data_IF_302915140714
#
_entry.id   IF_302915140714
#
_cell.length_a   1.000
_cell.length_b   1.000
_cell.length_c   1.000
_cell.angle_alpha   90.00
_cell.angle_beta   90.00
_cell.angle_gamma   90.00
#
_symmetry.space_group_name_H-M   'P 1'
#
loop_
_entity.id
_entity.type
_entity.pdbx_description
1 polymer ?
#
# COMPACT_ATOMS: atom_id res chain seq x y z
N UNK A 1 -21.46 17.58 -60.42
CA UNK A 1 -22.18 16.10 -59.60
C UNK A 1 -21.49 15.80 -58.41
N UNK A 2 -19.61 15.42 -59.79
CA UNK A 2 -18.64 15.07 -58.26
C UNK A 2 -18.24 15.64 -57.22
N UNK A 3 -17.93 16.96 -58.03
CA UNK A 3 -17.27 17.78 -57.27
C UNK A 3 -18.12 18.20 -56.07
N UNK A 4 -19.51 18.52 -56.24
CA UNK A 4 -20.23 18.58 -54.91
C UNK A 4 -19.91 17.80 -54.06
N UNK A 5 -20.46 16.45 -54.20
CA UNK A 5 -20.31 15.60 -52.94
C UNK A 5 -19.26 14.97 -52.21
N UNK A 6 -17.89 15.21 -53.33
CA UNK A 6 -16.72 15.60 -52.61
C UNK A 6 -16.54 16.63 -51.52
N UNK A 7 -17.07 17.63 -51.89
CA UNK A 7 -16.77 18.83 -50.98
C UNK A 7 -18.24 19.03 -49.82
N UNK A 8 -19.51 17.81 -49.63
CA UNK A 8 -20.04 17.77 -49.05
C UNK A 8 -19.49 16.53 -48.15
N UNK A 9 -19.00 15.43 -48.22
CA UNK A 9 -18.20 14.17 -47.96
C UNK A 9 -16.89 15.31 -47.06
N UNK A 10 -16.38 15.91 -47.19
CA UNK A 10 -15.64 16.93 -46.43
C UNK A 10 -15.78 17.61 -45.27
N UNK A 11 -16.76 18.38 -45.89
CA UNK A 11 -17.83 19.19 -44.85
C UNK A 11 -18.19 18.69 -43.56
N UNK A 12 -18.83 16.88 -44.30
CA UNK A 12 -19.43 16.27 -42.87
C UNK A 12 -18.15 15.23 -42.06
N UNK A 13 -17.29 15.55 -43.05
CA UNK A 13 -15.87 15.24 -42.32
C UNK A 13 -15.27 16.03 -41.17
N UNK A 14 -15.31 17.52 -41.53
CA UNK A 14 -14.65 18.52 -40.80
C UNK A 14 -16.10 18.64 -39.24
N UNK A 15 -16.75 18.96 -39.80
CA UNK A 15 -17.86 19.27 -38.76
C UNK A 15 -17.42 17.88 -37.82
N UNK A 16 -18.22 16.09 -38.04
CA UNK A 16 -17.57 15.18 -37.01
C UNK A 16 -16.64 15.39 -36.67
N UNK A 17 -14.82 15.74 -36.93
CA UNK A 17 -13.66 16.36 -35.92
C UNK A 17 -14.05 17.13 -35.16
N UNK A 18 -14.77 18.08 -35.70
CA UNK A 18 -14.90 19.53 -34.68
C UNK A 18 -16.00 18.70 -33.70
N UNK A 19 -17.01 18.20 -33.81
CA UNK A 19 -17.74 17.49 -33.41
C UNK A 19 -17.04 16.57 -31.07
N UNK A 20 -16.02 15.67 -32.17
CA UNK A 20 -15.24 14.93 -31.80
C UNK A 20 -14.44 15.75 -30.89
N UNK A 21 -13.50 16.91 -31.46
CA UNK A 21 -12.60 17.66 -30.62
C UNK A 21 -13.47 18.60 -29.40
N UNK A 22 -14.64 18.79 -29.26
CA UNK A 22 -15.52 18.74 -28.34
C UNK A 22 -16.04 18.18 -27.05
N UNK A 23 -15.74 17.02 -27.43
CA UNK A 23 -15.65 15.92 -26.39
C UNK A 23 -14.56 16.06 -25.77
N UNK A 24 -15.13 15.95 -24.39
CA UNK A 24 -14.15 15.55 -23.37
C UNK A 24 -14.16 13.80 -23.01
N UNK A 25 -13.31 13.80 -23.47
CA UNK A 25 -13.03 12.43 -24.03
C UNK A 25 -12.52 11.55 -22.24
N UNK A 26 -12.07 12.64 -21.89
CA UNK A 26 -11.68 12.44 -20.36
C UNK A 26 -12.99 12.43 -19.48
N UNK A 27 -13.50 13.50 -19.33
CA UNK A 27 -15.00 13.41 -18.96
C UNK A 27 -16.37 12.26 -19.36
N UNK A 28 -16.25 11.82 -20.35
CA UNK A 28 -16.77 10.67 -20.78
C UNK A 28 -16.26 9.14 -19.97
N UNK A 29 -15.23 9.19 -20.42
CA UNK A 29 -14.16 8.08 -19.48
C UNK A 29 -14.34 8.10 -18.38
N UNK A 30 -14.42 8.86 -17.62
CA UNK A 30 -14.68 9.57 -16.12
C UNK A 30 -16.22 8.82 -15.54
N UNK A 31 -17.23 8.94 -16.33
CA UNK A 31 -18.32 8.33 -15.84
C UNK A 31 -19.13 6.84 -16.04
N UNK A 32 -18.11 5.83 -16.93
CA UNK A 32 -17.61 4.81 -16.97
C UNK A 32 -16.57 4.04 -15.92
N UNK A 33 -16.37 4.80 -15.55
CA UNK A 33 -14.88 4.14 -14.61
C UNK A 33 -15.60 3.13 -13.06
N UNK A 34 -15.10 2.17 -12.95
CA UNK A 34 -15.73 1.30 -12.07
C UNK A 34 -15.22 2.11 -10.32
N UNK A 35 -16.62 1.54 -9.59
CA UNK A 35 -16.44 2.38 -8.26
C UNK A 35 -15.32 2.22 -7.67
N UNK A 36 -14.54 3.24 -7.14
CA UNK A 36 -13.59 3.19 -6.23
C UNK A 36 -13.58 2.30 -4.63
N UNK A 37 -14.11 1.28 -4.72
CA UNK A 37 -14.40 0.70 -3.46
C UNK A 37 -13.87 -0.77 -3.42
N UNK A 38 -12.82 -0.64 -2.38
CA UNK A 38 -11.68 -1.73 -2.08
C UNK A 38 -11.82 -2.20 -1.41
N UNK A 39 -11.93 -3.69 -1.17
CA UNK A 39 -11.77 -4.51 0.49
C UNK A 39 -11.08 -4.14 1.17
N UNK A 40 -11.29 -4.76 2.49
CA UNK A 40 -10.92 -3.88 4.03
C UNK A 40 -9.78 -4.85 4.63
N UNK A 41 -9.48 -6.05 4.16
CA UNK A 41 -8.97 -7.00 4.53
C UNK A 41 -8.29 -7.98 3.41
N UNK A 42 -7.30 -8.44 3.80
CA UNK A 42 -6.36 -9.31 2.97
C UNK A 42 -7.09 -10.57 2.01
N UNK A 43 -7.89 -11.33 3.32
CA UNK A 43 -8.83 -12.12 2.96
C UNK A 43 -9.91 -11.76 1.18
N UNK A 44 -10.51 -10.65 1.81
CA UNK A 44 -11.33 -10.38 1.08
C UNK A 44 -11.13 -9.50 -0.23
N UNK A 45 -9.52 -9.24 0.14
CA UNK A 45 -8.43 -8.81 -1.22
C UNK A 45 -8.30 -10.08 -2.45
N UNK A 46 -8.90 -11.84 -1.62
CA UNK A 46 -8.20 -12.97 -2.09
C UNK A 46 -6.47 -13.07 -1.87
N UNK A 47 -5.64 -12.10 -0.81
CA UNK A 47 -4.45 -12.28 -0.62
C UNK A 47 -4.26 -12.85 0.54
N UNK A 48 -2.97 -13.35 1.11
CA UNK A 48 -2.31 -13.75 2.13
C UNK A 48 -1.19 -13.82 1.98
N UNK A 49 -0.37 -13.71 3.37
CA UNK A 49 1.54 -14.27 3.27
C UNK A 49 0.91 -15.60 3.55
N UNK A 50 1.95 -16.45 2.81
CA UNK A 50 2.32 -17.96 2.83
C UNK A 50 3.40 -18.27 3.95
N UNK A 51 4.10 -19.16 4.21
CA UNK A 51 4.74 -19.49 5.03
C UNK A 51 6.39 -18.78 4.72
N UNK A 52 6.50 -18.59 3.18
CA UNK A 52 7.68 -17.92 3.42
C UNK A 52 7.55 -15.91 3.18
N UNK A 53 6.89 -15.37 3.86
CA UNK A 53 6.38 -14.36 4.00
C UNK A 53 5.92 -13.68 2.44
N UNK A 54 5.46 -14.11 1.66
CA UNK A 54 4.92 -13.36 0.40
C UNK A 54 3.67 -13.69 0.00
N UNK A 55 3.07 -12.09 -0.43
CA UNK A 55 1.98 -11.92 -0.63
C UNK A 55 1.53 -12.68 -2.11
N UNK A 56 0.34 -13.86 -1.27
CA UNK A 56 -0.24 -14.47 -3.05
C UNK A 56 -1.30 -14.53 -3.21
N UNK A 57 -2.08 -14.70 -3.93
CA UNK A 57 -3.54 -14.89 -4.23
C UNK A 57 -4.08 -16.59 -3.22
N UNK A 58 -5.12 -16.23 -2.71
CA UNK A 58 -5.28 -17.56 -1.87
C UNK A 58 -5.75 -18.98 -2.43
N UNK A 59 -6.46 -18.56 -3.94
CA UNK A 59 -6.68 -19.63 -4.75
C UNK A 59 -5.83 -20.25 -5.51
N UNK A 60 -5.03 -19.25 -6.65
CA UNK A 60 -4.07 -19.31 -7.38
C UNK A 60 -2.69 -19.33 -6.92
N UNK A 61 -2.23 -18.98 -6.38
CA UNK A 61 -0.99 -18.47 -5.35
C UNK A 61 -0.10 -17.67 -6.12
N UNK A 62 -0.86 -17.13 -7.36
CA UNK A 62 -0.08 -15.56 -8.48
C UNK A 62 0.51 -14.72 -7.17
N UNK A 63 1.55 -13.95 -7.68
CA UNK A 63 1.68 -12.89 -7.14
C UNK A 63 0.53 -11.97 -7.46
N UNK A 64 0.93 -10.89 -7.03
CA UNK A 64 0.11 -9.48 -6.68
C UNK A 64 0.30 -8.36 -8.52
N UNK A 65 -0.55 -8.40 -9.16
CA UNK A 65 -0.82 -7.97 -10.41
C UNK A 65 -1.54 -6.52 -10.06
N UNK A 66 -0.46 -4.74 -10.80
CA UNK A 66 -0.27 -4.15 -10.43
C UNK A 66 -1.64 -3.64 -11.51
N UNK A 67 -0.86 -3.69 -13.46
CA UNK A 67 -1.62 -3.37 -14.23
C UNK A 67 -2.88 -4.54 -13.88
N UNK A 68 -3.94 -4.78 -12.92
CA UNK A 68 -5.08 -5.41 -13.34
C UNK A 68 -6.82 -5.26 -14.25
N UNK A 69 -6.36 -4.01 -14.41
CA UNK A 69 -7.38 -3.82 -15.86
C UNK A 69 -6.72 -2.82 -16.42
N UNK A 70 -6.76 -2.89 -18.06
CA UNK A 70 -5.27 -2.18 -18.92
C UNK A 70 -4.52 -0.86 -19.14
N UNK A 71 -6.13 -0.43 -18.78
CA UNK A 71 -6.54 0.88 -19.11
C UNK A 71 -7.24 2.11 -18.27
N UNK A 72 -7.55 1.39 -17.06
CA UNK A 72 -7.79 1.95 -15.85
C UNK A 72 -6.40 1.89 -14.49
N UNK A 73 -5.22 2.82 -15.05
CA UNK A 73 -4.40 3.25 -14.12
C UNK A 73 -5.15 3.91 -13.44
N UNK A 74 -5.78 4.98 -12.88
CA UNK A 74 -6.32 5.75 -11.87
C UNK A 74 -6.86 4.33 -11.01
N UNK A 75 -7.61 3.65 -11.51
CA UNK A 75 -8.69 2.41 -10.87
C UNK A 75 -7.37 1.51 -10.23
N UNK A 76 -6.34 1.21 -10.77
CA UNK A 76 -5.05 0.07 -10.64
C UNK A 76 -4.17 0.71 -9.59
N UNK A 77 -4.05 1.95 -9.42
CA UNK A 77 -3.48 2.52 -8.54
C UNK A 77 -3.90 2.79 -6.97
N UNK A 78 -5.39 3.52 -7.38
CA UNK A 78 -6.21 3.05 -6.09
C UNK A 78 -6.34 2.06 -5.22
N UNK A 79 -6.47 0.86 -6.17
CA UNK A 79 -6.59 -0.87 -5.36
C UNK A 79 -5.37 -1.09 -4.88
N UNK A 80 -4.22 -0.64 -5.49
CA UNK A 80 -2.55 -0.60 -4.53
C UNK A 80 -2.32 -0.05 -3.53
N UNK A 81 -3.04 1.16 -3.52
CA UNK A 81 -3.55 2.01 -2.45
C UNK A 81 -4.18 1.21 -1.19
N UNK A 82 -5.15 1.09 -1.34
CA UNK A 82 -6.11 0.42 -0.35
C UNK A 82 -5.59 -0.85 -0.05
N UNK A 83 -4.83 -1.87 -0.74
CA UNK A 83 -4.02 -2.94 -0.31
C UNK A 83 -2.91 -3.00 0.53
N UNK A 84 -2.12 -1.01 0.24
CA UNK A 84 -0.97 -0.95 1.10
C UNK A 84 -1.75 -0.67 2.27
N UNK A 85 -2.49 0.20 2.59
CA UNK A 85 -2.90 0.48 4.07
C UNK A 85 -3.36 -1.03 4.60
N UNK A 86 -4.07 -2.12 4.33
CA UNK A 86 -4.42 -3.51 4.51
C UNK A 86 -2.66 -3.74 5.00
N UNK A 87 -1.93 -4.08 4.39
CA UNK A 87 -1.03 -4.35 4.67
C UNK A 87 -0.38 -3.51 6.13
N UNK A 88 -0.32 -2.56 6.11
CA UNK A 88 0.25 -1.75 7.07
C UNK A 88 -0.67 -2.04 8.46
N UNK A 89 -1.99 -2.23 8.43
CA UNK A 89 -2.50 -2.57 9.56
C UNK A 89 -2.08 -4.52 10.17
N UNK A 90 -2.10 -5.00 8.79
CA UNK A 90 -1.33 -6.93 8.72
C UNK A 90 -0.10 -6.38 9.83
N UNK A 91 1.36 -5.70 9.12
CA UNK A 91 2.54 -5.41 9.55
C UNK A 91 2.17 -5.14 11.27
N UNK A 92 1.58 -4.00 11.71
CA UNK A 92 1.44 -3.59 12.99
C UNK A 92 0.71 -4.38 13.88
N UNK A 93 -0.03 -5.93 13.40
CA UNK A 93 -0.38 -6.72 13.69
C UNK A 93 0.67 -8.13 14.36
N UNK A 94 1.75 -7.92 13.19
CA UNK A 94 3.11 -9.03 13.60
C UNK A 94 4.18 -8.09 14.30
N UNK A 95 4.04 -6.91 14.63
CA UNK A 95 5.05 -5.99 15.40
C UNK A 95 4.49 -6.48 17.03
N UNK A 96 3.03 -6.25 17.24
CA UNK A 96 2.37 -6.53 18.20
C UNK A 96 2.33 -7.96 19.01
N UNK A 97 1.97 -9.01 17.92
CA UNK A 97 2.29 -10.35 18.63
C UNK A 97 3.48 -11.22 18.02
N UNK A 98 3.96 -11.08 17.05
CA UNK A 98 5.04 -11.71 16.41
C UNK A 98 6.34 -11.11 17.14
N UNK A 99 6.14 -9.54 17.49
CA UNK A 99 7.90 -9.05 17.95
C UNK A 99 7.42 -8.24 18.99
N UNK A 100 6.11 -8.76 19.93
CA UNK A 100 5.62 -8.78 21.34
C UNK A 100 6.18 -6.95 22.03
N UNK A 101 5.93 -6.44 20.60
CA UNK A 101 6.15 -4.68 20.79
C UNK A 101 4.54 -4.06 20.98
N UNK A 102 4.62 -3.03 22.41
CA UNK A 102 3.60 -2.35 22.70
C UNK A 102 3.80 -1.00 21.88
N UNK A 103 2.52 -0.86 21.10
CA UNK A 103 1.93 0.29 20.45
C UNK A 103 1.54 1.44 21.73
N UNK A 104 2.90 2.44 21.62
CA UNK A 104 2.96 3.72 22.75
C UNK A 104 2.44 5.15 22.04
N UNK A 105 1.56 5.68 22.73
CA UNK A 105 1.20 7.00 21.90
C UNK A 105 1.80 8.24 22.28
N UNK A 106 2.19 8.82 21.35
CA UNK A 106 3.04 10.13 21.95
C UNK A 106 2.81 10.95 21.31
N UNK A 107 2.68 12.73 22.03
CA UNK A 107 2.99 12.70 23.29
C UNK A 107 2.44 11.89 24.54
N UNK A 108 2.93 11.30 25.24
CA UNK A 108 2.27 10.74 26.55
C UNK A 108 1.37 11.71 27.37
N UNK A 109 1.66 13.12 27.55
CA UNK A 109 0.67 14.06 28.06
C UNK A 109 -0.19 14.65 27.67
N UNK A 110 -0.35 13.97 26.17
CA UNK A 110 -1.16 14.89 24.82
C UNK A 110 -2.67 15.01 25.39
N UNK A 111 -3.34 16.59 25.31
CA UNK A 111 -4.65 16.35 25.66
C UNK A 111 -5.34 16.24 24.21
N UNK A 112 -6.56 15.87 24.12
CA UNK A 112 -7.89 15.71 23.29
C UNK A 112 -7.24 16.15 22.21
N UNK A 113 -7.05 17.07 21.90
CA UNK A 113 -7.14 18.05 20.79
C UNK A 113 -5.33 18.45 20.40
N UNK A 114 -4.65 17.75 20.80
CA UNK A 114 -3.16 17.92 20.40
C UNK A 114 -2.68 16.64 19.65
N UNK A 115 -1.74 17.22 18.44
CA UNK A 115 -1.78 15.94 17.51
C UNK A 115 -0.57 15.00 18.01
N UNK A 116 -1.27 13.49 17.78
CA UNK A 116 -0.91 12.52 18.74
C UNK A 116 -0.03 11.58 17.22
N UNK A 117 1.43 10.64 17.52
CA UNK A 117 1.74 10.10 17.04
C UNK A 117 2.02 8.77 17.59
N UNK A 118 2.59 7.74 17.21
CA UNK A 118 3.15 6.77 18.36
C UNK A 118 4.29 6.04 17.65
N UNK A 119 4.50 5.09 18.54
CA UNK A 119 6.07 4.07 18.56
C UNK A 119 5.54 2.58 18.95
N UNK A 120 6.66 2.15 18.26
CA UNK A 120 6.53 0.58 18.62
C UNK A 120 7.45 0.70 19.92
N UNK A 121 7.40 -0.44 20.75
CA UNK A 121 8.40 -0.29 21.93
C UNK A 121 8.52 -1.94 22.35
N UNK A 122 9.89 -2.23 22.61
CA UNK A 122 9.74 -3.72 23.78
C UNK A 122 9.22 -3.00 25.04
N UNK A 123 8.79 -4.25 25.74
CA UNK A 123 8.65 -4.02 27.28
C UNK A 123 9.68 -3.65 28.35
N UNK A 124 11.01 -3.82 28.03
CA UNK A 124 11.97 -3.45 28.57
C UNK A 124 12.55 -2.21 28.18
N UNK A 125 12.27 -1.34 26.88
CA UNK A 125 12.88 -0.74 26.74
C UNK A 125 13.48 0.75 27.22
N UNK A 126 12.59 0.73 28.19
CA UNK A 126 13.11 1.56 29.58
C UNK A 126 14.08 1.58 30.93
N UNK A 127 13.78 -0.23 30.82
CA UNK A 127 14.80 -0.55 31.87
C UNK A 127 15.86 -1.73 31.62
N UNK A 128 16.14 -1.94 30.63
CA UNK A 128 17.26 -2.31 30.08
C UNK A 128 18.25 -1.45 30.01
N UNK A 129 19.67 -2.12 30.92
CA UNK A 129 20.95 -1.62 31.15
C UNK A 129 21.82 -1.64 29.83
N UNK A 130 21.12 -2.12 29.16
CA UNK A 130 22.59 -2.23 27.82
C UNK A 130 22.44 -1.20 26.77
N UNK A 131 21.55 -2.23 25.70
CA UNK A 131 21.72 -1.39 24.76
C UNK A 131 20.08 -1.38 24.18
N UNK A 132 20.03 0.06 22.81
CA UNK A 132 18.43 0.36 22.69
C UNK A 132 18.97 0.44 21.20
N UNK A 133 17.72 -0.25 20.31
CA UNK A 133 17.99 -0.40 19.46
C UNK A 133 16.95 0.98 18.69
N UNK A 134 17.18 1.38 17.63
CA UNK A 134 15.92 2.64 17.21
C UNK A 134 15.96 2.29 15.50
N UNK A 135 15.13 1.74 15.37
CA UNK A 135 14.41 2.05 14.08
C UNK A 135 13.28 3.40 13.03
N UNK A 136 13.89 3.53 12.17
CA UNK A 136 13.21 5.02 11.93
C UNK A 136 12.95 4.76 10.35
N UNK A 137 11.52 4.70 10.25
CA UNK A 137 11.26 4.22 8.78
C UNK A 137 10.98 6.20 7.89
N UNK A 138 11.19 6.02 7.09
CA UNK A 138 10.99 6.95 6.28
C UNK A 138 9.74 7.47 5.79
N UNK A 139 9.39 9.15 5.65
CA UNK A 139 8.64 9.94 5.14
C UNK A 139 7.60 9.82 4.18
N UNK A 140 6.67 9.77 3.97
CA UNK A 140 5.35 9.35 3.09
C UNK A 140 4.37 8.40 3.57
N UNK A 141 4.52 7.28 2.65
CA UNK A 141 3.23 6.41 2.49
C UNK A 141 3.96 5.06 3.20
N UNK A 142 5.10 5.21 3.27
CA UNK A 142 5.86 4.24 4.53
C UNK A 142 5.61 4.72 6.03
N UNK A 143 5.01 3.66 6.89
CA UNK A 143 4.53 3.36 8.37
C UNK A 143 6.02 2.92 8.76
N UNK A 144 5.00 2.68 10.93
CA UNK A 144 6.34 2.09 11.57
C UNK A 144 6.09 0.51 10.94
N UNK A 145 7.38 -0.11 11.34
CA UNK A 145 7.14 -1.37 11.05
C UNK A 145 7.72 -1.63 9.75
N UNK A 146 7.78 -0.75 8.66
CA UNK A 146 7.77 -0.60 7.28
C UNK A 146 9.31 -0.11 6.23
N UNK A 147 10.03 -0.74 5.81
CA UNK A 147 11.00 0.37 4.59
C UNK A 147 10.11 0.16 3.25
N UNK A 148 9.27 -0.92 2.67
CA UNK A 148 8.81 -0.26 1.64
C UNK A 148 8.05 -1.35 0.80
N UNK A 149 6.69 -0.35 0.95
CA UNK A 149 5.35 -1.07 0.50
C UNK A 149 5.33 -2.43 -0.41
N UNK A 150 6.13 -1.57 -1.98
CA UNK A 150 6.66 -2.01 -3.35
C UNK A 150 7.38 -3.75 -2.80
N UNK A 151 8.20 -3.61 -1.77
CA UNK A 151 9.24 -4.81 -1.59
C UNK A 151 8.44 -6.43 -0.74
N UNK A 152 7.21 -5.49 0.30
CA UNK A 152 6.54 -6.24 1.40
C UNK A 152 5.04 -7.08 -0.34
N UNK A 153 4.47 -6.36 -0.76
CA UNK A 153 3.61 -6.63 -2.16
C UNK A 153 4.57 -7.92 -2.98
N UNK A 154 5.55 -7.18 -3.88
CA UNK A 154 6.37 -7.96 -5.20
C UNK A 154 7.50 -8.93 -4.16
N UNK A 155 8.12 -9.06 -3.32
CA UNK A 155 8.86 -9.82 -2.80
C UNK A 155 8.45 -10.32 -1.35
N UNK A 156 8.56 -9.59 -0.31
CA UNK A 156 8.11 -10.39 0.82
C UNK A 156 8.19 -10.10 2.39
N UNK A 157 7.71 -9.83 3.26
CA UNK A 157 7.54 -9.34 4.55
C UNK A 157 9.41 -9.26 5.44
N UNK A 158 10.25 -9.88 5.22
CA UNK A 158 11.78 -9.78 4.93
C UNK A 158 12.38 -8.82 4.14
N UNK A 159 12.34 -8.70 3.56
CA UNK A 159 12.93 -7.11 2.67
C UNK A 159 12.17 -6.14 2.63
N UNK A 160 11.18 -6.40 2.68
CA UNK A 160 9.74 -4.77 2.99
C UNK A 160 9.74 -4.61 4.34
N UNK A 161 9.99 -4.97 5.89
CA UNK A 161 9.65 -4.92 7.16
C UNK A 161 10.81 -4.36 8.03
N UNK A 162 10.71 -3.99 9.23
CA UNK A 162 11.73 -3.92 9.97
C UNK A 162 11.88 -4.97 11.07
N UNK A 163 11.26 -5.85 10.94
CA UNK A 163 10.99 -7.14 11.74
C UNK A 163 11.94 -7.97 11.62
N UNK A 164 12.97 -8.66 10.62
CA UNK A 164 14.31 -8.96 10.43
C UNK A 164 15.14 -8.24 11.91
N UNK A 165 15.66 -7.00 11.35
CA UNK A 165 16.51 -6.37 12.19
C UNK A 165 15.13 -6.51 13.83
N UNK A 166 14.41 -6.12 14.51
CA UNK A 166 13.57 -6.31 15.44
C UNK A 166 13.87 -7.75 16.03
N UNK A 167 13.30 -8.65 15.05
CA UNK A 167 14.35 -10.22 15.74
C UNK A 167 15.38 -10.39 16.07
N UNK A 168 16.85 -10.08 14.95
CA UNK A 168 17.76 -9.56 15.47
C UNK A 168 18.09 -9.26 16.35
N UNK A 169 17.59 -8.08 16.85
CA UNK A 169 18.08 -7.59 18.58
C UNK A 169 18.13 -8.20 19.30
N UNK A 170 16.21 -8.78 19.62
CA UNK A 170 15.86 -9.47 20.54
C UNK A 170 16.92 -10.59 20.32
N UNK A 171 17.68 -11.86 19.69
CA UNK A 171 18.49 -12.45 19.39
C UNK A 171 19.51 -13.03 19.93
N UNK A 172 20.20 -11.20 19.59
CA UNK A 172 21.56 -10.82 20.34
C UNK A 172 21.63 -10.61 21.60
N UNK A 173 19.98 -10.24 22.49
CA UNK A 173 19.95 -10.26 23.20
C UNK A 173 20.40 -11.62 24.55
N UNK A 174 18.86 -12.24 23.86
CA UNK A 174 19.13 -13.74 24.65
C UNK A 174 20.91 -14.20 24.75
N UNK A 175 21.52 -14.12 23.92
CA UNK A 175 22.92 -14.71 23.58
C UNK A 175 23.55 -14.21 24.51
N UNK A 176 22.95 -12.88 25.08
CA UNK A 176 24.28 -12.12 26.26
C UNK A 176 24.24 -12.55 27.50
N UNK A 177 22.95 -13.31 27.45
CA UNK A 177 22.10 -13.86 29.02
C UNK A 177 22.69 -15.12 29.39
N UNK A 178 23.11 -15.74 28.17
CA UNK A 178 23.77 -17.49 27.80
C UNK A 178 24.71 -17.46 28.32
#
# INVERSE_FOLDING_TARGET
MAQLLAQDEKEKTTALKDLLSRIDLDELMKKDEPPLNFPETLDEFEYAFNEHGQLRHIQTGEPFVFNYKEDLHRWNQKRYEALGEIITKYVYQLLENSCNLKKEILPVDATEDEPKSFIYVSEDALTNPEKIMVLIQGSGVVRAGQWARRLIINEDLDSGTQIPFINRAKECQNMAHT
#
